data_IF_110942742743
#
_entry.id   IF_110942742743
#
_cell.length_a   1.000
_cell.length_b   1.000
_cell.length_c   1.000
_cell.angle_alpha   90.00
_cell.angle_beta   90.00
_cell.angle_gamma   90.00
#
_symmetry.space_group_name_H-M   'P 1'
#
loop_
_entity.id
_entity.type
_entity.pdbx_description
1 polymer ?
#
# COMPACT_ATOMS: atom_id res chain seq x y z
N UNK A 1 -12.61 -36.42 -44.91
CA UNK A 1 -12.66 -34.84 -43.48
C UNK A 1 -12.32 -35.08 -41.89
N UNK A 2 -11.15 -34.74 -41.53
CA UNK A 2 -10.29 -34.91 -40.20
C UNK A 2 -10.29 -33.87 -39.35
N UNK A 3 -11.66 -33.06 -39.09
CA UNK A 3 -10.86 -32.27 -38.08
C UNK A 3 -10.44 -32.78 -36.93
N UNK A 4 -8.87 -31.72 -36.63
CA UNK A 4 -8.07 -32.08 -35.62
C UNK A 4 -8.67 -30.89 -34.32
N UNK A 5 -8.97 -31.62 -33.26
CA UNK A 5 -9.47 -30.01 -32.56
C UNK A 5 -8.02 -29.10 -31.75
N UNK A 6 -8.01 -27.91 -31.86
CA UNK A 6 -7.02 -27.14 -31.55
C UNK A 6 -7.26 -27.37 -29.93
N UNK A 7 -6.83 -27.97 -29.08
CA UNK A 7 -7.03 -28.05 -27.79
C UNK A 7 -5.77 -27.32 -27.79
N UNK A 8 -5.72 -25.87 -27.75
CA UNK A 8 -3.87 -25.32 -26.93
C UNK A 8 -5.02 -24.78 -26.16
N UNK A 9 -4.67 -25.44 -24.85
CA UNK A 9 -5.16 -24.43 -23.52
C UNK A 9 -3.36 -24.03 -23.00
N UNK A 10 -3.45 -22.71 -23.16
CA UNK A 10 -1.56 -22.09 -22.75
C UNK A 10 -2.36 -22.31 -21.50
N UNK A 11 -1.07 -22.38 -20.42
CA UNK A 11 -0.79 -23.12 -19.36
C UNK A 11 -1.34 -21.19 -18.61
N UNK A 12 -2.13 -21.34 -17.73
CA UNK A 12 -2.68 -20.20 -16.85
C UNK A 12 -1.95 -19.48 -16.50
N UNK A 13 -1.96 -18.38 -16.59
CA UNK A 13 -1.07 -17.05 -16.13
C UNK A 13 -1.31 -17.56 -14.02
N UNK A 14 -0.05 -17.11 -13.62
CA UNK A 14 -0.18 -17.43 -12.28
C UNK A 14 -0.13 -15.75 -11.72
N UNK A 15 -1.09 -15.48 -11.51
CA UNK A 15 -1.15 -14.17 -10.54
C UNK A 15 0.36 -13.57 -9.87
N UNK A 16 0.70 -14.95 -8.68
CA UNK A 16 1.63 -14.89 -8.04
C UNK A 16 3.31 -14.41 -8.70
N UNK A 17 3.28 -15.06 -9.59
CA UNK A 17 4.67 -14.80 -10.34
C UNK A 17 4.06 -13.45 -11.71
N UNK A 18 3.18 -13.50 -11.43
CA UNK A 18 3.26 -11.78 -12.73
C UNK A 18 3.15 -10.77 -11.68
N UNK A 19 2.60 -10.60 -10.10
CA UNK A 19 2.93 -9.72 -8.85
C UNK A 19 4.52 -9.49 -8.96
N UNK A 20 5.34 -10.75 -8.79
CA UNK A 20 6.39 -10.49 -8.50
C UNK A 20 7.04 -9.40 -9.75
N UNK A 21 6.99 -10.13 -11.11
CA UNK A 21 7.57 -9.12 -12.18
C UNK A 21 6.84 -7.94 -12.34
N UNK A 22 5.32 -7.39 -11.53
CA UNK A 22 5.62 -5.70 -11.74
C UNK A 22 5.81 -5.56 -10.72
N UNK A 23 6.42 -5.78 -9.69
CA UNK A 23 6.87 -5.70 -8.17
C UNK A 23 8.93 -5.16 -8.98
N UNK A 24 8.87 -6.14 -9.93
CA UNK A 24 10.38 -5.66 -10.08
C UNK A 24 10.41 -4.48 -11.13
N UNK A 25 9.68 -3.98 -12.16
CA UNK A 25 8.94 -3.07 -13.15
C UNK A 25 9.61 -1.58 -12.67
N UNK A 26 10.59 -1.11 -12.62
CA UNK A 26 11.20 0.11 -12.76
C UNK A 26 10.28 1.81 -13.30
N UNK A 27 9.75 1.03 -14.28
CA UNK A 27 8.87 2.45 -15.07
C UNK A 27 7.60 2.39 -14.07
N UNK A 28 7.21 3.75 -13.59
CA UNK A 28 5.95 4.10 -12.80
C UNK A 28 4.71 3.54 -13.93
N UNK A 29 4.61 4.03 -15.44
CA UNK A 29 3.25 3.63 -15.97
C UNK A 29 3.51 2.42 -16.50
N UNK A 30 4.42 1.43 -17.03
CA UNK A 30 4.83 0.12 -16.80
C UNK A 30 4.13 -0.08 -15.93
N UNK A 31 4.82 -0.25 -14.91
CA UNK A 31 3.81 -0.81 -13.41
C UNK A 31 2.54 -0.85 -13.39
N UNK A 32 2.01 0.37 -13.19
CA UNK A 32 0.21 0.67 -13.10
C UNK A 32 0.03 -0.03 -14.65
N UNK A 33 0.06 0.40 -15.73
CA UNK A 33 -0.67 -1.08 -16.87
C UNK A 33 -0.31 -2.59 -16.58
N UNK A 34 0.70 -3.27 -15.84
CA UNK A 34 1.11 -4.25 -15.39
C UNK A 34 0.25 -4.61 -14.66
N UNK A 35 -0.09 -3.77 -13.44
CA UNK A 35 -0.97 -4.08 -12.59
C UNK A 35 -2.46 -4.29 -12.92
N UNK A 36 -2.68 -3.46 -13.81
CA UNK A 36 -4.30 -2.58 -13.98
C UNK A 36 -4.46 -4.11 -15.15
N UNK A 37 -3.37 -4.69 -15.85
CA UNK A 37 -3.80 -6.44 -16.68
C UNK A 37 -3.75 -7.16 -15.53
N UNK A 38 -2.77 -7.44 -14.63
CA UNK A 38 -3.15 -8.43 -13.95
C UNK A 38 -4.12 -8.53 -12.96
N UNK A 39 -4.73 -7.39 -12.27
CA UNK A 39 -5.97 -7.41 -12.05
C UNK A 39 -6.66 -7.73 -13.09
N UNK A 40 -7.55 -7.36 -14.16
CA UNK A 40 -8.35 -7.77 -14.86
C UNK A 40 -8.12 -9.36 -15.08
N UNK A 41 -6.90 -9.65 -15.39
CA UNK A 41 -6.65 -11.17 -15.98
C UNK A 41 -7.49 -12.24 -14.79
N UNK A 42 -7.16 -11.56 -13.97
CA UNK A 42 -7.42 -12.37 -12.26
C UNK A 42 -9.01 -12.47 -12.62
N UNK A 43 -9.33 -11.20 -12.96
CA UNK A 43 -10.93 -11.16 -12.69
C UNK A 43 -11.70 -11.62 -13.76
N UNK A 44 -10.88 -11.60 -14.87
CA UNK A 44 -11.69 -12.80 -16.56
C UNK A 44 -11.13 -14.06 -16.21
N UNK A 45 -10.52 -14.60 -15.40
CA UNK A 45 -9.90 -16.26 -15.75
C UNK A 45 -8.72 -16.36 -16.38
N UNK A 46 -8.23 -14.94 -16.67
CA UNK A 46 -6.85 -15.35 -17.70
C UNK A 46 -5.96 -15.69 -16.80
N UNK A 47 -5.77 -15.45 -15.36
CA UNK A 47 -4.70 -15.49 -14.93
C UNK A 47 -5.17 -16.52 -13.40
N UNK A 48 -4.70 -17.15 -12.58
CA UNK A 48 -5.14 -17.73 -11.87
C UNK A 48 -4.07 -17.93 -10.24
N UNK A 49 -4.64 -18.01 -9.11
CA UNK A 49 -3.78 -18.08 -7.80
C UNK A 49 -3.50 -19.38 -7.77
N UNK A 50 -1.68 -19.92 -7.79
CA UNK A 50 -1.55 -21.12 -7.13
C UNK A 50 -0.87 -20.96 -5.70
N UNK A 51 -1.75 -21.08 -4.56
CA UNK A 51 -1.02 -20.54 -3.64
C UNK A 51 0.02 -21.44 -2.31
N UNK A 52 -0.01 -22.66 -3.28
CA UNK A 52 1.42 -23.57 -3.04
C UNK A 52 2.85 -23.53 -3.75
N UNK A 53 2.17 -22.78 -5.31
CA UNK A 53 3.56 -22.75 -6.16
C UNK A 53 4.65 -21.62 -4.78
N UNK A 54 6.02 -22.43 -4.81
CA UNK A 54 7.35 -22.14 -4.83
C UNK A 54 7.66 -20.51 -5.41
N UNK A 55 8.01 -19.99 -5.08
CA UNK A 55 8.47 -18.71 -5.78
C UNK A 55 9.83 -18.18 -5.76
N UNK A 56 11.39 -18.07 -6.02
CA UNK A 56 12.18 -18.05 -5.88
C UNK A 56 12.45 -16.34 -5.34
N UNK A 57 12.46 -16.13 -4.58
CA UNK A 57 13.16 -14.55 -3.89
C UNK A 57 14.22 -14.16 -4.67
N UNK A 58 13.91 -12.88 -5.64
CA UNK A 58 14.79 -12.56 -6.93
C UNK A 58 16.02 -11.93 -5.88
N UNK A 59 17.28 -12.42 -6.68
CA UNK A 59 19.00 -12.09 -5.94
C UNK A 59 19.12 -10.39 -5.34
N UNK A 60 18.32 -9.49 -6.47
CA UNK A 60 18.10 -7.96 -6.32
C UNK A 60 17.12 -7.28 -7.01
N UNK A 61 16.96 -6.64 -7.53
CA UNK A 61 15.81 -5.48 -7.95
C UNK A 61 14.20 -5.57 -7.64
N UNK A 62 13.82 -5.76 -6.17
CA UNK A 62 12.43 -5.68 -5.76
C UNK A 62 13.04 -4.93 -4.65
N UNK A 63 11.97 -3.75 -4.39
CA UNK A 63 11.15 -3.45 -5.17
C UNK A 63 11.66 -2.78 -6.72
N UNK A 64 11.25 -3.02 -7.82
CA UNK A 64 12.26 -2.34 -9.07
C UNK A 64 11.94 -0.60 -8.65
N UNK A 65 12.63 0.07 -8.52
CA UNK A 65 12.95 1.80 -8.31
C UNK A 65 13.40 2.05 -9.63
N UNK A 66 12.45 3.20 -9.83
CA UNK A 66 12.55 4.18 -10.81
C UNK A 66 14.04 4.84 -10.23
N UNK A 67 15.02 6.16 -11.17
CA UNK A 67 15.64 6.23 -11.36
C UNK A 67 15.74 7.43 -10.62
N UNK A 68 14.46 8.69 -10.49
CA UNK A 68 14.21 9.42 -9.66
C UNK A 68 12.50 9.02 -8.92
N UNK A 69 12.13 9.67 -8.13
CA UNK A 69 12.77 10.66 -7.24
C UNK A 69 13.97 9.84 -6.75
N UNK A 70 14.63 11.35 -6.34
CA UNK A 70 16.31 11.34 -5.28
C UNK A 70 15.57 10.78 -3.75
N UNK A 71 15.95 9.74 -3.55
CA UNK A 71 16.05 9.21 -2.21
C UNK A 71 16.53 9.58 -1.07
N UNK A 72 15.97 10.35 -0.26
CA UNK A 72 16.73 11.36 1.13
C UNK A 72 16.23 10.99 2.27
N UNK A 73 17.10 11.17 3.51
CA UNK A 73 16.76 11.33 4.62
C UNK A 73 15.09 12.31 4.78
N UNK A 74 14.58 11.98 5.51
CA UNK A 74 13.35 12.58 5.79
C UNK A 74 13.31 13.65 6.60
N UNK A 75 14.18 13.99 7.15
CA UNK A 75 14.88 15.20 7.91
C UNK A 75 15.48 16.62 6.45
N UNK A 76 15.58 15.75 5.24
CA UNK A 76 16.06 16.33 4.05
C UNK A 76 15.23 16.80 3.19
N UNK A 77 13.78 16.30 3.33
CA UNK A 77 12.77 17.02 2.86
C UNK A 77 12.15 18.34 3.05
N UNK A 78 11.61 18.98 1.96
CA UNK A 78 11.81 20.60 1.96
C UNK A 78 9.95 20.78 2.96
N UNK A 79 9.84 21.87 3.82
CA UNK A 79 8.39 22.05 4.34
C UNK A 79 7.81 21.71 3.23
N UNK A 80 6.27 21.37 2.89
CA UNK A 80 5.20 21.09 1.96
C UNK A 80 4.46 22.54 2.04
N UNK A 81 4.36 23.73 1.82
CA UNK A 81 3.77 24.76 1.84
C UNK A 81 2.68 24.60 1.01
N UNK A 82 1.29 24.66 1.63
CA UNK A 82 0.09 24.42 1.09
C UNK A 82 -0.21 25.61 -0.06
N UNK A 83 0.20 27.18 -0.08
CA UNK A 83 0.12 28.45 0.14
C UNK A 83 0.74 28.61 -1.24
N UNK A 84 1.21 28.34 -1.89
CA UNK A 84 1.97 28.24 -3.23
C UNK A 84 1.40 27.19 -3.80
N UNK A 85 1.88 27.40 -5.39
CA UNK A 85 1.49 26.35 -6.58
C UNK A 85 2.60 25.49 -6.50
N UNK A 86 3.93 26.04 -6.24
CA UNK A 86 5.06 25.52 -6.20
C UNK A 86 4.99 24.23 -4.83
N UNK A 87 4.45 24.57 -3.79
CA UNK A 87 3.99 23.71 -2.54
C UNK A 87 3.29 22.63 -2.41
N UNK A 88 2.11 23.22 -3.35
CA UNK A 88 1.10 22.20 -3.68
C UNK A 88 1.74 20.76 -4.84
N UNK A 89 2.30 21.16 -5.83
CA UNK A 89 3.05 20.55 -6.37
C UNK A 89 4.17 19.44 -5.86
N UNK A 90 4.80 19.87 -4.75
CA UNK A 90 5.73 18.83 -3.78
C UNK A 90 4.69 18.16 -3.05
N UNK A 91 4.06 18.70 -2.71
CA UNK A 91 2.83 17.68 -1.66
C UNK A 91 2.34 16.71 -2.81
N UNK A 92 1.60 17.21 -4.00
CA UNK A 92 1.11 15.91 -4.77
C UNK A 92 1.83 15.38 -5.63
N UNK A 93 3.19 15.55 -5.16
CA UNK A 93 4.53 14.67 -5.48
C UNK A 93 4.74 13.93 -4.66
N UNK A 94 4.58 14.10 -3.30
CA UNK A 94 4.75 13.21 -1.96
C UNK A 94 3.43 11.92 -1.99
N UNK A 95 2.63 12.91 -2.36
CA UNK A 95 1.24 11.85 -2.09
C UNK A 95 1.37 10.77 -2.97
N UNK A 96 1.71 10.89 -4.34
CA UNK A 96 2.18 9.95 -5.60
C UNK A 96 3.08 8.81 -4.92
N UNK A 97 4.41 9.54 -4.50
CA UNK A 97 5.50 8.60 -4.19
C UNK A 97 4.62 7.76 -3.15
N UNK A 98 4.22 8.19 -1.96
CA UNK A 98 3.42 7.16 -0.97
C UNK A 98 2.45 6.48 -1.78
N UNK A 99 1.73 6.23 -2.65
CA UNK A 99 1.02 5.58 -3.69
C UNK A 99 1.78 4.29 -4.15
N UNK A 100 2.77 4.99 -5.05
CA UNK A 100 3.86 4.05 -5.86
C UNK A 100 4.31 3.59 -4.91
N UNK A 101 4.67 3.52 -3.61
CA UNK A 101 5.40 2.62 -2.74
C UNK A 101 4.05 1.60 -2.73
N UNK A 102 2.78 1.92 -1.69
CA UNK A 102 1.43 1.27 -1.71
C UNK A 102 1.19 -0.04 -2.85
N UNK A 103 1.50 0.49 -4.26
CA UNK A 103 1.43 -0.39 -5.08
C UNK A 103 2.55 -2.01 -4.85
N UNK A 104 3.38 -1.05 -4.58
CA UNK A 104 4.93 -2.15 -3.94
C UNK A 104 4.85 -3.01 -3.54
N UNK A 105 4.30 -2.20 -1.90
CA UNK A 105 3.77 -3.21 -0.64
C UNK A 105 2.34 -4.07 -1.25
N UNK A 106 1.53 -4.10 -1.67
CA UNK A 106 0.65 -4.67 -2.10
C UNK A 106 0.76 -6.02 -2.88
N UNK A 107 1.86 -5.79 -3.80
CA UNK A 107 2.33 -6.30 -4.81
C UNK A 107 3.15 -7.73 -4.00
N UNK A 108 4.14 -7.02 -3.13
CA UNK A 108 5.11 -7.77 -2.32
C UNK A 108 4.43 -8.61 -1.56
N UNK A 109 2.88 -8.48 -1.12
CA UNK A 109 2.00 -9.31 -0.20
C UNK A 109 1.67 -10.76 -1.05
N UNK A 110 1.14 -10.39 -2.41
CA UNK A 110 0.79 -11.19 -3.22
C UNK A 110 2.12 -12.23 -3.68
N UNK A 111 2.70 -11.73 -4.21
CA UNK A 111 4.24 -12.85 -4.72
C UNK A 111 4.87 -13.24 -3.28
N UNK A 112 4.71 -12.98 -2.23
CA UNK A 112 6.08 -13.19 -1.30
C UNK A 112 5.34 -14.76 -0.34
N UNK A 113 3.71 -14.45 -0.07
CA UNK A 113 3.03 -15.77 0.98
C UNK A 113 3.03 -16.49 0.18
N UNK A 114 3.23 -18.02 -0.07
CA UNK A 114 2.65 -18.57 -0.09
C UNK A 114 1.55 -19.60 0.95
N UNK A 115 0.66 -20.29 0.42
CA UNK A 115 0.01 -20.95 1.50
C UNK A 115 -0.99 -20.23 2.31
N UNK A 116 -1.28 -18.78 1.59
CA UNK A 116 -2.69 -18.14 2.15
C UNK A 116 -3.93 -18.73 1.17
N UNK A 117 -5.09 -18.57 1.97
CA UNK A 117 -5.99 -18.98 1.06
C UNK A 117 -6.34 -17.78 -0.21
N UNK A 118 -6.57 -18.01 -0.95
CA UNK A 118 -6.74 -17.14 -2.75
C UNK A 118 -7.67 -16.16 -3.05
N UNK A 119 -8.33 -15.89 -1.21
CA UNK A 119 -9.24 -14.38 -1.35
C UNK A 119 -8.04 -13.52 -1.15
N UNK A 120 -7.11 -13.75 0.04
CA UNK A 120 -5.65 -13.18 0.24
C UNK A 120 -4.89 -12.17 -1.26
N UNK A 121 -4.91 -12.97 -1.97
CA UNK A 121 -4.18 -12.92 -3.34
C UNK A 121 -5.42 -12.00 -4.31
N UNK A 122 -7.23 -11.80 -3.98
CA UNK A 122 -7.27 -10.89 -5.08
C UNK A 122 -7.15 -9.77 -4.15
N UNK A 123 -7.55 -9.83 -2.62
CA UNK A 123 -7.68 -8.22 -1.82
C UNK A 123 -6.67 -7.35 -2.40
N UNK A 124 -5.09 -8.29 -2.10
CA UNK A 124 -3.82 -7.74 -2.16
C UNK A 124 -4.03 -6.97 -3.84
N UNK A 125 -4.10 -7.78 -5.09
CA UNK A 125 -4.11 -7.34 -6.43
C UNK A 125 -5.45 -6.27 -6.13
N UNK A 126 -6.28 -6.44 -5.52
CA UNK A 126 -7.53 -5.18 -5.35
C UNK A 126 -6.91 -4.08 -5.09
N UNK A 127 -5.98 -4.29 -3.91
CA UNK A 127 -5.38 -2.65 -3.27
C UNK A 127 -4.43 -2.42 -4.36
N UNK A 128 -3.60 -3.22 -4.93
CA UNK A 128 -2.68 -2.93 -5.63
C UNK A 128 -3.00 -2.17 -7.01
N UNK A 129 -4.16 -2.55 -7.75
CA UNK A 129 -4.62 -1.75 -8.62
C UNK A 129 -5.44 -0.25 -8.31
N UNK A 130 -5.99 -0.35 -6.79
CA UNK A 130 -6.94 0.63 -6.60
C UNK A 130 -5.45 1.94 -6.12
N UNK A 131 -4.43 1.51 -5.47
CA UNK A 131 -3.21 2.39 -5.29
C UNK A 131 -2.64 2.95 -7.09
N UNK A 132 -2.47 1.64 -7.55
CA UNK A 132 -2.35 2.10 -9.30
C UNK A 132 -2.86 3.30 -10.05
N UNK A 133 -4.33 3.39 -9.21
CA UNK A 133 -5.11 3.98 -9.96
C UNK A 133 -5.13 5.84 -9.25
N UNK A 134 -4.84 5.42 -7.67
CA UNK A 134 -4.67 6.51 -6.62
C UNK A 134 -3.14 7.25 -7.12
N UNK A 135 -1.92 6.26 -7.39
CA UNK A 135 -1.13 7.15 -8.06
C UNK A 135 -1.29 7.65 -9.90
N UNK A 136 -1.93 7.57 -10.18
CA UNK A 136 -1.97 7.55 -11.56
C UNK A 136 -3.15 9.35 -11.85
N UNK A 137 -4.14 9.73 -10.45
CA UNK A 137 -4.75 10.56 -10.50
C UNK A 137 -3.83 11.67 -10.20
N UNK A 138 -2.78 11.51 -8.90
CA UNK A 138 -1.78 12.01 -8.41
C UNK A 138 -0.86 13.12 -9.34
N UNK A 139 -0.79 11.93 -10.28
CA UNK A 139 0.88 12.07 -11.38
C UNK A 139 0.09 12.75 -12.62
N UNK A 140 -1.39 12.58 -12.99
CA UNK A 140 -1.93 13.93 -13.76
C UNK A 140 -2.50 15.01 -13.28
N UNK A 141 -2.50 15.16 -12.04
CA UNK A 141 -2.67 16.45 -11.42
C UNK A 141 -1.21 16.94 -11.40
N UNK A 142 -0.49 16.03 -10.58
CA UNK A 142 0.57 16.84 -10.69
C UNK A 142 1.65 18.12 -11.70
N UNK A 143 1.19 16.98 -13.08
CA UNK A 143 1.08 17.60 -14.16
C UNK A 143 0.75 18.70 -14.82
N UNK A 144 -0.22 18.74 -14.07
CA UNK A 144 -1.37 20.12 -14.47
C UNK A 144 -0.63 21.40 -13.82
N UNK A 145 0.50 21.16 -13.05
CA UNK A 145 1.22 22.31 -12.16
C UNK A 145 2.62 22.24 -12.45
N UNK A 146 3.03 21.90 -14.00
CA UNK A 146 4.53 21.54 -14.82
C UNK A 146 4.95 20.86 -14.49
N UNK A 147 4.61 19.77 -13.39
CA UNK A 147 5.54 18.84 -12.73
C UNK A 147 5.47 17.39 -13.26
N UNK A 148 6.34 16.54 -13.09
CA UNK A 148 6.34 15.21 -13.79
C UNK A 148 7.28 14.59 -11.77
N UNK A 149 5.89 13.34 -12.20
CA UNK A 149 6.67 12.37 -10.75
C UNK A 149 8.32 11.99 -11.19
N UNK A 150 8.95 12.01 -9.92
CA UNK A 150 10.36 12.24 -9.90
C UNK A 150 10.75 13.70 -9.68
N UNK A 151 10.23 14.81 -10.43
CA UNK A 151 11.00 16.31 -10.45
C UNK A 151 11.10 16.37 -8.74
N UNK A 152 10.73 15.54 -7.91
CA UNK A 152 11.52 16.14 -6.24
C UNK A 152 12.10 15.23 -5.75
N UNK A 153 12.53 15.24 -4.83
CA UNK A 153 12.67 14.19 -3.80
C UNK A 153 12.27 13.28 -2.99
N UNK A 154 12.10 12.30 -2.40
CA UNK A 154 11.44 11.78 -1.68
C UNK A 154 12.26 10.73 -0.46
N UNK A 155 11.34 9.80 0.32
CA UNK A 155 11.78 9.22 1.60
C UNK A 155 11.38 7.75 1.41
N UNK A 156 11.80 6.22 1.72
CA UNK A 156 11.80 5.46 1.39
C UNK A 156 11.43 4.49 2.64
N UNK A 157 10.98 5.07 3.83
CA UNK A 157 10.52 4.61 5.16
C UNK A 157 9.69 3.79 5.04
N UNK A 158 8.83 3.55 4.60
CA UNK A 158 7.46 2.29 3.88
C UNK A 158 7.96 0.99 4.09
N UNK A 159 9.16 1.14 2.98
CA UNK A 159 9.77 0.11 2.64
C UNK A 159 11.03 -1.28 3.45
N UNK A 160 11.36 0.03 4.30
CA UNK A 160 11.96 -0.95 5.49
C UNK A 160 11.51 -1.97 6.46
N UNK A 161 9.86 -1.85 6.82
CA UNK A 161 9.16 -2.37 7.49
C UNK A 161 8.80 -3.79 6.70
N UNK A 162 8.23 -3.52 5.29
CA UNK A 162 8.37 -5.05 4.33
C UNK A 162 9.36 -5.55 4.49
N UNK A 163 10.84 -4.69 4.43
CA UNK A 163 12.08 -5.89 3.84
C UNK A 163 11.94 -6.72 5.66
N UNK A 164 11.22 -6.48 6.62
CA UNK A 164 12.04 -6.78 8.16
C UNK A 164 11.10 -7.85 8.20
N UNK A 165 9.77 -7.61 7.72
CA UNK A 165 8.46 -8.33 7.79
C UNK A 165 8.45 -9.76 6.81
N UNK A 166 9.40 -9.64 5.60
CA UNK A 166 9.15 -10.08 4.49
C UNK A 166 9.53 -11.57 5.04
N UNK A 167 9.72 -12.41 6.10
CA UNK A 167 9.86 -14.12 6.73
C UNK A 167 8.71 -14.07 7.31
N UNK A 168 7.48 -13.37 7.79
CA UNK A 168 6.62 -13.04 8.82
C UNK A 168 5.19 -12.18 7.99
N UNK A 169 4.84 -13.32 7.57
CA UNK A 169 2.62 -12.72 7.10
C UNK A 169 2.46 -12.66 7.88
N UNK A 170 2.23 -12.71 9.28
CA UNK A 170 1.97 -12.01 10.74
C UNK A 170 2.24 -10.72 11.14
N UNK A 171 3.46 -10.88 10.84
CA UNK A 171 4.08 -9.52 11.39
C UNK A 171 3.48 -8.37 10.42
N UNK A 172 3.62 -9.16 8.84
CA UNK A 172 3.38 -8.05 7.82
C UNK A 172 2.27 -7.49 7.56
N UNK A 173 1.01 -8.48 7.99
CA UNK A 173 0.24 -7.66 7.82
C UNK A 173 -0.76 -6.91 9.66
N UNK A 174 0.63 -7.23 10.21
CA UNK A 174 0.35 -6.42 11.67
C UNK A 174 0.37 -4.98 11.63
N UNK A 175 2.02 -5.26 11.03
CA UNK A 175 2.43 -3.74 10.93
C UNK A 175 2.80 -2.79 9.82
N UNK A 176 2.15 -3.38 8.56
CA UNK A 176 2.37 -2.47 7.29
C UNK A 176 1.30 -2.24 7.03
N UNK A 177 0.28 -3.25 6.81
CA UNK A 177 -1.37 -1.70 6.28
C UNK A 177 -1.71 -1.52 7.60
N UNK A 178 -2.16 -2.30 8.60
CA UNK A 178 -2.77 -1.98 9.89
C UNK A 178 -2.05 -0.76 10.55
N UNK A 179 -0.91 -0.77 10.19
CA UNK A 179 0.25 0.51 11.53
C UNK A 179 0.68 1.52 10.30
N UNK A 180 1.31 1.11 9.46
CA UNK A 180 2.23 2.39 8.66
C UNK A 180 0.57 3.06 7.44
N UNK A 181 0.17 2.21 6.89
CA UNK A 181 -0.50 2.80 5.82
C UNK A 181 -2.20 3.59 6.69
N UNK A 182 -2.33 2.55 7.63
CA UNK A 182 -3.24 3.68 8.26
C UNK A 182 -3.10 4.73 8.74
N UNK A 183 -2.02 4.82 8.83
CA UNK A 183 -1.49 6.65 9.04
C UNK A 183 -2.50 7.42 8.05
N UNK A 184 -2.39 7.42 6.64
CA UNK A 184 -3.64 7.88 5.69
C UNK A 184 -4.64 8.02 6.45
N UNK A 185 -5.49 7.71 6.83
CA UNK A 185 -6.31 7.68 7.78
C UNK A 185 -7.20 8.69 8.60
N UNK A 186 -5.54 9.37 9.19
CA UNK A 186 -5.37 10.25 10.36
C UNK A 186 -5.00 11.44 9.21
N UNK A 187 -3.79 11.44 8.50
CA UNK A 187 -3.23 12.16 7.70
C UNK A 187 -4.19 12.82 6.35
N UNK A 188 -4.71 12.26 6.07
CA UNK A 188 -5.57 12.80 4.50
C UNK A 188 -6.63 13.69 5.11
N UNK A 189 -7.26 13.84 6.31
CA UNK A 189 -8.54 14.64 6.24
C UNK A 189 -7.97 16.28 6.45
N UNK A 190 -6.68 16.60 7.20
CA UNK A 190 -6.41 17.64 7.57
C UNK A 190 -5.86 18.57 6.24
N UNK A 191 -4.98 17.37 5.46
CA UNK A 191 -4.58 17.95 4.22
C UNK A 191 -5.36 18.40 3.79
N UNK A 192 -6.33 17.50 2.81
CA UNK A 192 -7.87 17.55 2.08
C UNK A 192 -8.11 19.33 3.09
N UNK A 193 -8.68 19.80 3.57
CA UNK A 193 -9.50 20.70 4.37
C UNK A 193 -8.61 22.10 4.07
N UNK A 194 -7.22 22.00 4.36
CA UNK A 194 -6.25 23.20 3.82
C UNK A 194 -6.15 23.09 1.98
N UNK A 195 -6.10 22.09 1.23
CA UNK A 195 -6.11 22.11 -0.15
C UNK A 195 -7.73 22.95 -0.29
N UNK A 196 -8.57 22.32 0.09
CA UNK A 196 -10.22 23.39 -0.25
C UNK A 196 -9.92 24.66 -0.09
N UNK A 197 -9.24 25.29 1.93
CA UNK A 197 -8.96 26.55 2.10
C UNK A 197 -8.09 27.00 0.72
N UNK A 198 -7.63 26.60 0.21
CA UNK A 198 -6.27 27.39 -0.95
C UNK A 198 -7.14 27.36 -1.66
N UNK A 199 -8.48 26.94 -2.14
CA UNK A 199 -9.40 26.83 -3.27
C UNK A 199 -8.50 25.95 -4.41
N UNK A 200 -8.02 24.48 -4.15
CA UNK A 200 -7.71 23.71 -4.93
C UNK A 200 -8.57 22.51 -4.55
N UNK A 201 -9.86 22.89 -5.08
CA UNK A 201 -10.73 21.80 -4.99
C UNK A 201 -10.60 20.32 -5.92
N UNK A 202 -9.50 20.33 -6.87
CA UNK A 202 -9.59 19.41 -7.83
C UNK A 202 -8.34 18.48 -6.75
N UNK A 203 -7.62 18.94 -6.53
CA UNK A 203 -6.20 18.43 -5.77
C UNK A 203 -7.26 17.31 -4.46
N UNK A 204 -8.25 18.10 -3.88
CA UNK A 204 -8.83 17.78 -2.92
C UNK A 204 -10.00 16.50 -3.17
N UNK A 205 -10.57 16.62 -4.20
CA UNK A 205 -11.43 15.31 -4.55
C UNK A 205 -10.81 14.38 -4.81
N UNK A 206 -9.36 14.41 -5.09
CA UNK A 206 -8.58 12.85 -5.34
C UNK A 206 -8.78 12.67 -4.18
N UNK A 207 -7.62 13.62 -2.83
CA UNK A 207 -7.90 12.93 -1.51
C UNK A 207 -9.06 12.20 -1.31
N UNK A 208 -10.11 12.64 -1.39
CA UNK A 208 -11.74 11.81 -1.22
C UNK A 208 -11.59 11.37 -1.85
N UNK A 209 -11.32 10.06 -2.71
CA UNK A 209 -11.50 9.37 -3.66
C UNK A 209 -10.23 8.24 -2.48
N UNK A 210 -8.84 8.73 -2.68
CA UNK A 210 -8.03 7.73 -1.44
C UNK A 210 -8.43 7.37 -0.59
N UNK A 211 -9.15 8.81 0.24
CA UNK A 211 -9.35 8.24 1.81
C UNK A 211 -10.71 7.15 1.44
N UNK A 212 -11.84 7.19 0.68
CA UNK A 212 -12.72 6.34 0.71
C UNK A 212 -11.79 4.46 0.60
N UNK A 213 -11.21 4.82 -0.25
CA UNK A 213 -10.46 3.36 -1.04
C UNK A 213 -9.62 2.92 0.60
N UNK A 214 -8.42 3.78 1.06
CA UNK A 214 -7.93 3.47 2.09
C UNK A 214 -8.22 3.01 3.27
N UNK A 215 -9.75 2.81 3.60
CA UNK A 215 -10.71 2.57 4.74
C UNK A 215 -10.64 1.09 4.32
N UNK A 216 -10.59 0.92 3.55
CA UNK A 216 -10.97 -0.62 2.67
C UNK A 216 -9.84 -1.61 2.84
N UNK A 217 -8.71 -0.85 2.27
CA UNK A 217 -7.25 -1.65 1.98
C UNK A 217 -6.66 -1.69 4.00
N UNK A 218 -6.93 -0.86 4.77
CA UNK A 218 -6.94 -0.88 5.98
C UNK A 218 -7.54 -2.17 6.50
N UNK A 219 -8.86 -1.87 6.12
CA UNK A 219 -10.08 -3.09 7.03
C UNK A 219 -9.15 -4.69 6.13
N UNK A 220 -8.78 -5.16 4.72
CA UNK A 220 -8.20 -5.96 4.65
C UNK A 220 -7.01 -6.44 5.20
N UNK A 221 -5.91 -5.44 5.68
CA UNK A 221 -4.92 -5.67 6.26
C UNK A 221 -5.48 -6.13 7.84
N UNK A 222 -6.54 -5.25 8.23
CA UNK A 222 -7.22 -5.99 9.40
C UNK A 222 -7.98 -7.38 9.79
N UNK A 223 -8.63 -7.62 8.41
CA UNK A 223 -9.01 -9.12 8.18
C UNK A 223 -8.05 -10.25 8.06
N UNK A 224 -6.77 -9.86 7.66
CA UNK A 224 -5.99 -11.08 6.79
C UNK A 224 -4.94 -10.89 8.10
N UNK A 225 -4.98 -9.71 9.42
CA UNK A 225 -3.95 -10.30 10.36
C UNK A 225 -5.20 -11.08 11.49
N UNK A 226 -6.29 -10.99 11.50
CA UNK A 226 -7.12 -11.87 12.97
C UNK A 226 -7.19 -12.88 11.86
N UNK A 227 -7.60 -13.08 10.57
CA UNK A 227 -7.34 -14.66 10.11
C UNK A 227 -5.94 -15.32 10.28
N UNK A 228 -4.65 -14.49 10.51
CA UNK A 228 -3.79 -15.49 10.82
C UNK A 228 -3.57 -15.79 12.61
N UNK A 229 -3.90 -14.24 13.03
CA UNK A 229 -4.32 -14.71 14.93
C UNK A 229 -5.20 -15.91 15.12
N UNK A 230 -6.24 -16.13 14.73
CA UNK A 230 -7.31 -17.18 14.85
C UNK A 230 -6.94 -18.36 14.03
N UNK A 231 -5.92 -18.50 13.05
CA UNK A 231 -5.46 -19.63 12.38
C UNK A 231 -4.23 -19.99 13.41
N UNK A 232 -3.93 -19.21 14.00
CA UNK A 232 -2.89 -19.62 15.19
C UNK A 232 -3.28 -20.14 16.80
N UNK A 233 -4.45 -19.65 16.68
CA UNK A 233 -4.37 -19.67 18.35
C UNK A 233 -4.19 -18.56 18.98
N UNK A 234 -3.77 -17.32 18.60
CA UNK A 234 -3.63 -16.53 19.00
C UNK A 234 -4.61 -14.94 19.48
N UNK A 235 -4.47 -14.64 20.34
CA UNK A 235 -4.67 -12.96 20.70
C UNK A 235 -4.62 -12.20 20.23
N UNK A 236 -5.42 -11.51 19.20
CA UNK A 236 -4.77 -9.94 17.93
C UNK A 236 -3.83 -8.78 18.96
N UNK A 237 -4.68 -8.57 20.11
CA UNK A 237 -4.10 -7.28 20.69
C UNK A 237 -2.80 -7.58 21.38
N UNK A 238 -2.41 -8.62 22.38
CA UNK A 238 -1.34 -9.06 22.86
C UNK A 238 -0.19 -9.45 21.73
N UNK A 239 -0.21 -10.33 20.27
CA UNK A 239 0.26 -10.68 19.52
C UNK A 239 0.81 -9.59 18.70
N UNK A 240 -0.39 -8.44 18.29
CA UNK A 240 -0.43 -6.79 17.83
C UNK A 240 1.44 -5.93 18.69
N UNK A 241 1.29 -5.96 20.12
CA UNK A 241 1.87 -5.07 20.83
C UNK A 241 3.43 -6.10 21.10
N UNK A 242 3.30 -7.48 20.96
CA UNK A 242 4.84 -8.26 20.76
C UNK A 242 5.28 -8.01 19.74
N UNK A 243 4.64 -8.21 18.51
CA UNK A 243 4.72 -7.60 16.59
C UNK A 243 5.60 -6.51 16.50
N UNK A 244 4.95 -5.77 17.37
CA UNK A 244 5.30 -4.35 17.33
C UNK A 244 6.69 -4.08 17.99
N UNK A 245 6.94 -4.39 19.31
CA UNK A 245 7.79 -4.72 20.08
C UNK A 245 8.89 -5.12 19.30
N UNK A 246 8.85 -6.50 18.78
CA UNK A 246 9.96 -6.84 18.08
C UNK A 246 10.78 -6.61 16.33
N UNK A 247 9.56 -6.14 16.18
CA UNK A 247 10.10 -5.20 14.90
C UNK A 247 9.79 -4.06 15.08
N UNK A 248 9.92 -3.43 16.25
CA UNK A 248 10.08 -2.13 16.54
C UNK A 248 10.00 -0.99 15.97
N UNK A 249 7.81 -1.19 15.92
CA UNK A 249 7.12 -0.58 15.37
C UNK A 249 7.54 1.02 15.61
N UNK A 250 6.87 1.97 14.72
CA UNK A 250 7.02 4.13 15.19
C UNK A 250 5.99 3.47 15.96
N UNK A 251 5.92 4.08 17.01
CA UNK A 251 4.79 4.75 17.69
C UNK A 251 3.87 6.04 16.63
N UNK A 252 2.51 5.34 17.05
CA UNK A 252 1.21 6.00 16.28
C UNK A 252 0.72 7.82 17.00
N UNK A 253 1.32 8.65 16.39
CA UNK A 253 1.19 9.58 17.10
C UNK A 253 -0.40 10.05 16.89
N UNK A 254 -1.20 10.96 17.08
CA UNK A 254 -2.31 11.84 17.04
C UNK A 254 -2.28 13.07 16.27
N UNK A 255 -3.62 13.68 16.27
CA UNK A 255 -4.99 13.11 16.22
C UNK A 255 -5.32 12.21 15.50
N UNK A 256 -5.76 11.05 15.77
CA UNK A 256 -6.67 9.96 15.17
C UNK A 256 -8.08 10.03 15.02
N UNK A 257 -8.45 9.70 13.37
CA UNK A 257 -9.37 9.26 12.59
C UNK A 257 -10.14 8.17 13.54
N UNK A 258 -10.88 8.63 14.37
CA UNK A 258 -11.33 6.75 15.01
C UNK A 258 -12.47 6.57 14.58
N UNK A 259 -13.25 7.31 13.59
CA UNK A 259 -14.49 6.87 13.15
C UNK A 259 -13.86 6.08 11.83
N UNK A 260 -12.57 6.76 10.69
CA UNK A 260 -12.35 6.04 9.47
C UNK A 260 -11.79 4.34 10.20
N UNK A 261 -10.97 4.37 11.36
CA UNK A 261 -10.41 3.28 12.21
C UNK A 261 -11.43 2.23 12.67
N UNK A 262 -12.36 2.79 12.90
CA UNK A 262 -13.61 1.77 13.31
C UNK A 262 -14.43 1.51 11.88
N UNK A 263 -14.07 2.01 10.85
CA UNK A 263 -14.81 1.84 9.86
C UNK A 263 -13.85 0.57 8.80
N UNK A 264 -12.66 0.34 9.17
CA UNK A 264 -11.19 -0.48 8.98
C UNK A 264 -11.42 -1.44 9.69
N UNK A 265 -12.49 -1.55 10.68
CA UNK A 265 -12.07 -2.99 11.75
C UNK A 265 -11.48 -3.13 13.07
N UNK A 266 -11.05 -1.76 13.45
CA UNK A 266 -10.38 -1.43 14.86
C UNK A 266 -11.81 -1.25 15.86
N UNK A 267 -11.35 -2.56 17.14
CA UNK A 267 -12.51 -2.74 17.84
C UNK A 267 -11.82 -1.37 19.22
N UNK A 268 -12.59 -1.48 20.43
CA UNK A 268 -12.51 0.02 21.07
C UNK A 268 -11.12 -0.39 21.67
N UNK A 269 -10.87 -1.48 22.10
CA UNK A 269 -9.95 -2.23 22.81
C UNK A 269 -8.49 -1.55 22.28
N UNK A 270 -8.39 -1.39 20.82
CA UNK A 270 -7.37 -1.42 20.39
C UNK A 270 -7.13 0.24 19.95
N UNK A 271 -8.54 0.85 19.89
CA UNK A 271 -8.21 2.16 19.83
C UNK A 271 -7.92 3.14 20.93
N UNK A 272 -8.43 2.56 22.00
CA UNK A 272 -8.24 2.86 23.41
C UNK A 272 -6.84 2.47 23.70
N UNK A 273 -6.09 1.59 23.24
CA UNK A 273 -4.58 1.93 23.68
C UNK A 273 -3.61 2.13 22.55
N UNK A 274 -4.34 2.60 21.18
CA UNK A 274 -3.73 4.16 20.61
C UNK A 274 -3.71 5.69 21.71
N UNK A 275 -4.75 5.62 22.34
CA UNK A 275 -4.63 6.74 22.52
C UNK A 275 -3.84 7.06 24.28
N UNK A 276 -3.85 5.85 24.49
CA UNK A 276 -2.72 5.41 26.27
C UNK A 276 -1.16 5.65 25.24
N UNK A 277 -1.30 4.92 24.22
CA UNK A 277 0.78 5.24 23.71
C UNK A 277 0.43 6.97 23.34
N UNK A 278 -0.09 6.87 22.75
CA UNK A 278 -0.08 8.61 22.26
C UNK A 278 0.38 9.47 23.79
N UNK A 279 -0.85 9.44 25.02
CA UNK A 279 -0.47 9.96 26.32
C UNK A 279 0.87 9.48 26.71
N UNK A 280 1.23 8.68 26.73
CA UNK A 280 2.89 8.50 27.05
C UNK A 280 3.95 9.37 26.77
N UNK A 281 4.77 9.85 27.65
CA UNK A 281 5.81 11.19 27.40
C UNK A 281 7.15 10.44 26.93
N UNK A 282 7.56 8.74 27.65
CA UNK A 282 8.29 8.68 28.17
C UNK A 282 8.98 7.53 27.57
N UNK A 283 8.23 7.18 26.36
CA UNK A 283 8.72 6.13 24.98
C UNK A 283 8.17 6.53 23.69
#
# INVERSE_FOLDING_TARGET
MSSVPISSSEPLRCARSAALAALGESDPARKVALVAELHAALADGRAAVFPERELSAPARGVPGRPARPELVEPRRLERRSMRSPQGRAVLLHALAHIEFNAINLALDAVWRFARMPTAFYADWLKVAAEEAHHFSLLAARLAEFGHAYGDFPAHDGLWEMCERTAGDVLARMALVPRTLEARGLDASPPIRARLQQAGDHASAAILDVILRDEIGHVWIGNRWFRHLCDAAGLDPHPTYERLAGQYRAPRLRGPFNFDARRAAGFNGDELNALVAQDADPNG
#
